data_IF_642049295088
#
_entry.id   IF_642049295088
#
_cell.length_a   1.000
_cell.length_b   1.000
_cell.length_c   1.000
_cell.angle_alpha   90.00
_cell.angle_beta   90.00
_cell.angle_gamma   90.00
#
_symmetry.space_group_name_H-M   'P 1'
#
loop_
_entity.id
_entity.type
_entity.pdbx_description
1 polymer ?
#
# COMPACT_ATOMS: atom_id res chain seq x y z
N UNK A 1 3.84 -46.09 26.55
CA UNK A 1 3.32 -44.72 26.16
C UNK A 1 3.07 -44.16 25.04
N UNK A 2 1.81 -44.35 24.14
CA UNK A 2 1.52 -43.82 23.10
C UNK A 2 1.06 -42.53 23.93
N UNK A 3 2.01 -41.38 22.73
CA UNK A 3 1.79 -39.90 22.85
C UNK A 3 -0.12 -39.93 21.88
N UNK A 4 -0.83 -39.25 22.04
CA UNK A 4 -2.09 -38.76 21.24
C UNK A 4 -1.69 -38.86 19.96
N UNK A 5 -1.97 -39.26 18.71
CA UNK A 5 -1.56 -38.63 17.70
C UNK A 5 -3.00 -37.71 17.83
N UNK A 6 -2.63 -36.32 17.75
CA UNK A 6 -3.51 -35.64 17.58
C UNK A 6 -3.24 -35.12 15.60
N UNK A 7 -4.39 -36.13 15.52
CA UNK A 7 -4.41 -35.54 13.83
C UNK A 7 -4.50 -33.88 13.58
N UNK A 8 -3.82 -33.58 13.05
CA UNK A 8 -4.20 -31.84 12.49
C UNK A 8 -5.22 -31.41 11.88
N UNK A 9 -6.15 -30.95 12.69
CA UNK A 9 -7.76 -30.62 12.30
C UNK A 9 -7.74 -29.91 10.77
N UNK A 10 -6.89 -29.68 9.98
CA UNK A 10 -6.97 -29.66 8.97
C UNK A 10 -6.00 -30.28 7.85
N UNK A 11 -6.25 -30.18 6.43
CA UNK A 11 -5.48 -30.91 5.96
C UNK A 11 -4.44 -30.40 4.79
N UNK A 12 -3.08 -30.24 5.50
CA UNK A 12 -1.68 -29.46 5.25
C UNK A 12 -2.17 -28.72 3.60
N UNK A 13 -2.46 -30.00 2.44
CA UNK A 13 -2.44 -29.87 1.04
C UNK A 13 -3.68 -28.35 0.74
N UNK A 14 -4.56 -28.54 1.23
CA UNK A 14 -5.76 -27.55 1.40
C UNK A 14 -5.25 -25.89 1.91
N UNK A 15 -4.52 -26.18 2.77
CA UNK A 15 -4.11 -24.80 4.01
C UNK A 15 -2.92 -24.24 2.90
N UNK A 16 -2.31 -24.93 2.20
CA UNK A 16 -0.65 -24.63 1.33
C UNK A 16 -1.62 -23.93 -0.17
N UNK A 17 -2.65 -24.54 -0.60
CA UNK A 17 -3.10 -24.14 -1.80
C UNK A 17 -3.93 -23.06 -1.61
N UNK A 18 -4.61 -22.60 -0.45
CA UNK A 18 -5.81 -21.75 0.13
C UNK A 18 -4.47 -20.49 0.12
N UNK A 19 -3.29 -20.75 0.81
CA UNK A 19 -2.31 -19.30 0.59
C UNK A 19 -1.47 -19.10 -0.16
N UNK A 20 -1.20 -20.48 -1.08
CA UNK A 20 -0.86 -19.63 -2.64
C UNK A 20 -2.30 -18.57 -3.38
N UNK A 21 -3.61 -19.42 -3.56
CA UNK A 21 -4.29 -18.62 -4.15
C UNK A 21 -5.07 -17.50 -3.66
N UNK A 22 -4.81 -17.27 -2.31
CA UNK A 22 -4.77 -15.98 -1.55
C UNK A 22 -3.87 -15.13 -2.13
N UNK A 23 -2.46 -15.30 -2.17
CA UNK A 23 -1.61 -14.41 -3.10
C UNK A 23 -2.36 -14.03 -4.27
N UNK A 24 -2.38 -14.81 -5.32
CA UNK A 24 -2.51 -14.95 -6.64
C UNK A 24 -3.80 -14.10 -6.82
N UNK A 25 -4.77 -14.14 -6.14
CA UNK A 25 -5.93 -13.54 -6.04
C UNK A 25 -5.66 -12.07 -5.69
N UNK A 26 -5.17 -11.65 -4.76
CA UNK A 26 -4.36 -10.21 -4.50
C UNK A 26 -3.56 -9.95 -5.98
N UNK A 27 -2.93 -10.55 -6.27
CA UNK A 27 -2.02 -10.16 -7.65
C UNK A 27 -3.05 -10.16 -8.85
N UNK A 28 -4.18 -10.59 -8.81
CA UNK A 28 -4.99 -10.16 -9.85
C UNK A 28 -5.76 -8.91 -9.02
N UNK A 29 -6.64 -8.89 -8.13
CA UNK A 29 -7.08 -8.20 -7.79
C UNK A 29 -6.49 -6.40 -7.78
N UNK A 30 -5.18 -6.61 -7.75
CA UNK A 30 -4.28 -5.53 -7.70
C UNK A 30 -4.01 -5.31 -9.23
N UNK A 31 -3.79 -6.14 -10.06
CA UNK A 31 -3.85 -5.30 -11.23
C UNK A 31 -5.01 -4.82 -11.91
N UNK A 32 -6.30 -5.82 -11.92
CA UNK A 32 -7.73 -5.25 -11.92
C UNK A 32 -7.71 -3.92 -11.81
N UNK A 33 -7.36 -3.54 -10.79
CA UNK A 33 -8.26 -2.17 -9.75
C UNK A 33 -6.67 -1.09 -10.74
N UNK A 34 -6.07 -1.52 -11.16
CA UNK A 34 -4.80 -0.57 -12.19
C UNK A 34 -5.12 -0.48 -13.76
N UNK A 35 -6.30 -1.33 -14.35
CA UNK A 35 -6.42 -1.79 -15.63
C UNK A 35 -7.36 -0.19 -15.58
N UNK A 36 -7.07 -0.20 -17.06
CA UNK A 36 -7.69 1.31 -17.91
C UNK A 36 -9.62 0.88 -17.92
N UNK A 37 -9.46 -0.45 -18.50
CA UNK A 37 -10.43 -1.17 -18.74
C UNK A 37 -11.25 -1.55 -17.18
N UNK A 38 -11.67 -1.27 -16.31
CA UNK A 38 -11.66 -2.13 -15.17
C UNK A 38 -13.25 -2.58 -14.78
N UNK A 39 -13.76 -3.58 -15.40
CA UNK A 39 -14.72 -4.87 -15.09
C UNK A 39 -14.97 -4.73 -13.74
N UNK A 40 -15.82 -4.00 -12.91
CA UNK A 40 -16.61 -4.22 -12.02
C UNK A 40 -16.86 -5.69 -11.42
N UNK A 41 -17.70 -6.36 -12.67
CA UNK A 41 -17.71 -7.73 -12.27
C UNK A 41 -16.90 -8.84 -12.07
N UNK A 42 -15.53 -8.37 -12.89
CA UNK A 42 -14.28 -9.19 -12.56
C UNK A 42 -13.39 -8.98 -11.19
N UNK A 43 -13.88 -7.66 -10.67
CA UNK A 43 -13.70 -7.54 -9.58
C UNK A 43 -13.78 -7.80 -8.67
N UNK A 44 -15.51 -8.15 -8.14
CA UNK A 44 -16.25 -8.26 -7.68
C UNK A 44 -15.91 -9.86 -7.71
N UNK A 45 -15.84 -10.69 -8.52
CA UNK A 45 -15.43 -12.34 -8.45
C UNK A 45 -13.97 -12.44 -7.74
N UNK A 46 -13.05 -11.16 -8.00
CA UNK A 46 -11.96 -11.30 -7.79
C UNK A 46 -11.88 -11.13 -6.08
N UNK A 47 -12.22 -10.14 -5.76
CA UNK A 47 -12.72 -10.51 -4.10
C UNK A 47 -13.64 -11.23 -3.46
N UNK A 48 -14.54 -12.00 -3.52
CA UNK A 48 -15.02 -13.00 -3.30
C UNK A 48 -13.98 -14.27 -3.07
N UNK A 49 -13.25 -14.46 -4.35
CA UNK A 49 -12.15 -15.33 -4.32
C UNK A 49 -11.23 -14.79 -3.22
N UNK A 50 -10.56 -14.31 -2.90
CA UNK A 50 -9.90 -13.91 -2.23
C UNK A 50 -9.96 -14.11 -0.54
N UNK A 51 -11.67 -13.44 -0.34
CA UNK A 51 -12.03 -13.37 1.02
C UNK A 51 -12.46 -14.67 1.01
N UNK A 52 -12.57 -15.79 0.15
CA UNK A 52 -12.99 -17.09 0.80
C UNK A 52 -11.66 -17.68 1.20
N UNK A 53 -10.46 -17.42 -0.06
CA UNK A 53 -9.11 -18.24 0.59
C UNK A 53 -8.80 -17.52 2.23
N UNK A 54 -8.88 -16.07 2.02
CA UNK A 54 -8.41 -15.53 3.35
C UNK A 54 -9.28 -16.41 4.69
N UNK A 55 -10.26 -17.11 4.37
CA UNK A 55 -11.46 -17.44 5.44
C UNK A 55 -10.93 -18.73 5.24
N UNK A 56 -10.72 -19.58 4.16
CA UNK A 56 -10.20 -20.80 4.71
C UNK A 56 -8.92 -20.91 5.67
N UNK A 57 -8.04 -20.13 5.27
CA UNK A 57 -6.44 -19.98 5.92
C UNK A 57 -7.08 -20.16 7.61
N UNK A 58 -7.97 -19.25 7.94
CA UNK A 58 -8.46 -18.32 9.72
C UNK A 58 -9.31 -19.96 10.02
N UNK A 59 -9.25 -20.53 9.17
CA UNK A 59 -10.18 -21.85 9.63
C UNK A 59 -9.66 -22.95 10.11
N UNK A 60 -8.84 -22.97 9.42
CA UNK A 60 -7.32 -23.95 10.22
C UNK A 60 -6.74 -23.42 11.30
N UNK A 61 -7.19 -22.47 11.37
CA UNK A 61 -6.71 -21.94 12.76
C UNK A 61 -4.89 -21.70 13.11
N UNK A 62 -4.62 -21.63 14.31
CA UNK A 62 -3.11 -21.15 14.38
C UNK A 62 -2.72 -22.28 14.33
N UNK A 63 -2.80 -23.26 14.45
CA UNK A 63 -1.92 -25.11 14.02
C UNK A 63 -1.05 -24.88 13.13
N UNK A 64 -1.99 -24.40 11.76
CA UNK A 64 -2.06 -24.20 10.51
C UNK A 64 -0.83 -23.45 10.53
N UNK A 65 -0.31 -22.48 11.15
CA UNK A 65 0.38 -21.61 10.78
C UNK A 65 1.96 -21.51 10.11
N UNK A 66 2.72 -22.90 10.59
CA UNK A 66 4.36 -23.25 9.67
C UNK A 66 3.78 -23.79 8.28
N UNK A 67 2.65 -24.19 7.59
CA UNK A 67 1.85 -24.57 6.64
C UNK A 67 2.22 -23.38 5.63
N UNK A 68 1.52 -22.19 6.46
CA UNK A 68 1.19 -20.82 5.79
C UNK A 68 2.56 -20.28 5.63
N UNK A 69 2.93 -20.05 6.76
CA UNK A 69 4.56 -19.29 6.29
C UNK A 69 5.12 -20.38 5.18
N UNK A 70 5.49 -21.46 5.29
CA UNK A 70 6.12 -21.79 4.35
C UNK A 70 5.96 -21.70 3.03
N UNK A 71 4.38 -21.53 2.51
CA UNK A 71 4.11 -20.96 1.48
C UNK A 71 4.34 -19.47 1.09
N UNK A 72 4.46 -18.65 2.31
CA UNK A 72 4.96 -17.21 2.14
C UNK A 72 6.64 -17.14 2.45
N UNK A 73 6.99 -18.05 1.97
CA UNK A 73 8.21 -17.73 2.52
C UNK A 73 9.15 -16.83 1.45
N UNK A 74 8.42 -16.72 0.53
CA UNK A 74 8.77 -15.96 -1.10
C UNK A 74 9.24 -14.52 -0.52
N UNK A 75 8.00 -13.84 -0.03
CA UNK A 75 7.65 -13.01 0.72
C UNK A 75 7.03 -12.05 -1.23
N UNK A 76 6.75 -12.50 -2.14
CA UNK A 76 6.46 -11.92 -2.95
C UNK A 76 4.82 -10.85 -2.80
N UNK A 77 4.81 -9.76 -2.67
CA UNK A 77 3.57 -9.15 -3.05
C UNK A 77 2.47 -9.39 -2.48
N UNK A 78 1.79 -10.18 -2.78
CA UNK A 78 0.80 -11.09 -2.56
C UNK A 78 0.49 -12.15 -1.31
N UNK A 79 1.79 -12.68 -1.02
CA UNK A 79 2.11 -13.18 -0.33
C UNK A 79 2.34 -12.64 1.39
N UNK A 80 2.57 -11.36 1.24
CA UNK A 80 2.87 -10.39 2.26
C UNK A 80 1.29 -9.59 2.20
N UNK A 81 0.53 -9.80 1.80
CA UNK A 81 -0.96 -9.19 1.69
C UNK A 81 -1.71 -10.47 2.55
N UNK A 82 -1.50 -11.79 2.32
CA UNK A 82 -2.42 -12.86 2.76
C UNK A 82 -1.60 -13.32 4.10
N UNK A 83 -0.37 -13.13 4.40
CA UNK A 83 0.31 -13.18 5.70
C UNK A 83 0.09 -11.94 7.04
N UNK A 84 0.14 -10.51 6.44
CA UNK A 84 -0.70 -9.58 6.84
C UNK A 84 -1.87 -10.11 7.38
N UNK A 85 -3.33 -9.82 6.30
CA UNK A 85 -4.06 -10.41 6.90
C UNK A 85 -4.78 -11.80 7.76
N UNK A 86 -4.14 -12.73 7.24
CA UNK A 86 -4.44 -13.87 8.39
C UNK A 86 -3.61 -14.09 9.61
N UNK A 87 -2.38 -13.45 9.70
CA UNK A 87 -2.18 -13.03 10.88
C UNK A 87 -2.33 -12.52 12.04
N UNK A 88 -2.96 -10.95 11.52
CA UNK A 88 -4.14 -10.19 12.15
C UNK A 88 -5.30 -10.58 12.73
N UNK A 89 -5.95 -11.83 11.68
CA UNK A 89 -7.41 -12.42 12.06
C UNK A 89 -6.96 -13.60 12.88
N UNK A 90 -5.80 -14.53 13.20
CA UNK A 90 -5.02 -15.28 14.24
C UNK A 90 -5.03 -14.68 14.92
N UNK A 91 -4.90 -13.28 15.48
CA UNK A 91 -4.55 -12.79 16.93
C UNK A 91 -2.61 -12.74 16.55
N UNK A 92 -2.00 -13.55 15.46
CA UNK A 92 -0.43 -13.92 16.01
C UNK A 92 0.16 -12.51 15.83
N UNK A 93 0.72 -12.13 16.44
CA UNK A 93 1.31 -11.03 17.28
C UNK A 93 2.67 -10.50 16.07
N UNK A 94 3.22 -11.41 15.66
CA UNK A 94 4.44 -11.11 14.68
C UNK A 94 4.08 -11.36 13.49
N UNK A 95 2.75 -11.87 13.18
CA UNK A 95 2.68 -11.89 11.40
C UNK A 95 2.92 -11.27 10.52
N UNK A 96 2.51 -9.96 11.08
CA UNK A 96 2.57 -8.51 10.21
C UNK A 96 4.01 -8.61 10.03
N UNK A 97 4.76 -8.21 11.25
CA UNK A 97 5.98 -8.01 11.14
C UNK A 97 6.86 -9.36 10.57
N UNK A 98 6.80 -10.33 10.12
CA UNK A 98 7.21 -11.36 8.83
C UNK A 98 6.58 -10.50 7.88
N UNK A 99 5.34 -9.74 7.40
CA UNK A 99 5.21 -9.46 6.29
C UNK A 99 6.06 -8.13 5.94
N UNK A 100 6.66 -7.61 6.89
CA UNK A 100 7.48 -6.39 6.53
C UNK A 100 8.75 -7.23 6.52
N UNK A 101 9.18 -7.97 6.68
CA UNK A 101 10.72 -8.67 6.59
C UNK A 101 10.81 -8.17 4.82
N UNK A 102 12.56 -8.18 5.38
CA UNK A 102 13.08 -7.20 3.97
C UNK A 102 12.73 -6.36 2.94
N UNK A 103 11.24 -5.81 3.61
CA UNK A 103 11.34 -4.55 2.60
C UNK A 103 12.01 -3.32 2.39
N UNK A 104 13.28 -3.44 3.32
CA UNK A 104 14.37 -2.56 3.10
C UNK A 104 15.09 -2.95 2.35
N UNK A 105 15.39 -4.31 1.37
CA UNK A 105 15.80 -4.55 0.58
C UNK A 105 15.52 -4.38 -0.63
N UNK A 106 14.14 -4.36 -0.96
CA UNK A 106 13.73 -4.17 -1.84
C UNK A 106 14.14 -2.91 -2.55
N UNK A 107 13.95 -2.40 -3.67
CA UNK A 107 14.42 -1.44 -4.85
C UNK A 107 13.03 -1.18 -5.92
N UNK A 108 13.07 0.00 -6.43
CA UNK A 108 11.90 0.66 -7.61
C UNK A 108 10.93 -0.16 -7.53
N UNK A 109 10.25 -1.12 -8.41
CA UNK A 109 8.79 -1.49 -8.79
C UNK A 109 8.27 -2.39 -7.67
N UNK A 110 9.72 -3.46 -7.02
CA UNK A 110 9.36 -4.60 -6.31
C UNK A 110 8.88 -3.85 -5.35
N UNK A 111 9.38 -3.21 -4.46
CA UNK A 111 9.45 -2.60 -3.66
C UNK A 111 7.96 -1.54 -3.25
N UNK A 112 7.83 -1.00 -4.31
CA UNK A 112 6.48 -0.53 -4.35
C UNK A 112 4.80 -1.46 -4.14
N UNK A 113 5.08 -2.30 -5.24
CA UNK A 113 4.57 -3.06 -5.31
C UNK A 113 4.01 -4.32 -3.69
N UNK A 114 5.41 -4.60 -3.13
CA UNK A 114 5.27 -5.14 -1.86
C UNK A 114 4.62 -3.84 -0.60
N UNK A 115 5.15 -2.78 -1.38
CA UNK A 115 4.50 -1.70 0.10
C UNK A 115 2.82 -1.67 -0.25
N UNK A 116 2.53 -1.71 -1.70
CA UNK A 116 1.02 -1.73 -2.08
C UNK A 116 0.41 -2.69 -1.81
N UNK A 117 1.05 -4.01 -1.50
CA UNK A 117 0.05 -5.65 -0.79
C UNK A 117 -0.02 -5.06 0.65
N UNK A 118 0.82 -4.89 1.42
CA UNK A 118 0.95 -3.80 2.72
C UNK A 118 -0.04 -3.23 2.81
N UNK A 119 -0.21 -1.95 2.56
CA UNK A 119 -1.12 -0.64 2.36
C UNK A 119 -2.25 -1.34 2.28
N UNK A 120 -2.62 -2.44 1.01
CA UNK A 120 -3.81 -3.28 0.99
C UNK A 120 -4.65 -3.84 2.22
N UNK A 121 -3.78 -4.82 2.43
CA UNK A 121 -3.87 -5.58 3.71
C UNK A 121 -4.41 -5.22 4.99
N UNK A 122 -3.68 -3.76 5.25
CA UNK A 122 -4.53 -2.63 6.43
C UNK A 122 -5.63 -2.24 5.84
N UNK A 123 -6.16 -1.88 4.85
CA UNK A 123 -7.40 -1.34 4.44
C UNK A 123 -8.32 -2.87 4.25
N UNK A 124 -8.05 -3.79 3.83
CA UNK A 124 -8.70 -4.71 4.01
C UNK A 124 -9.40 -5.27 5.15
N UNK A 125 -8.37 -5.20 6.04
CA UNK A 125 -8.55 -5.44 7.38
C UNK A 125 -9.48 -4.58 8.36
N UNK A 126 -9.81 -2.97 7.91
CA UNK A 126 -10.95 -2.29 7.63
C UNK A 126 -10.47 -1.48 8.23
N UNK A 127 -11.61 -0.26 7.91
CA UNK A 127 -10.93 1.48 8.40
C UNK A 127 -10.41 1.32 9.65
N UNK A 128 -11.17 1.26 10.55
CA UNK A 128 -11.08 1.54 12.35
C UNK A 128 -9.52 0.81 12.59
N UNK A 129 -9.08 -0.62 12.23
CA UNK A 129 -8.00 -1.08 12.54
C UNK A 129 -6.52 -0.55 11.69
N UNK A 130 -7.07 -0.06 10.38
CA UNK A 130 -6.41 0.59 9.58
C UNK A 130 -5.81 1.42 10.12
N UNK A 131 -6.74 2.75 10.33
CA UNK A 131 -6.16 4.08 10.69
C UNK A 131 -5.46 4.24 12.53
N UNK A 132 -6.12 3.22 13.19
CA UNK A 132 -5.50 2.54 14.83
C UNK A 132 -3.73 2.27 14.28
N UNK A 133 -3.61 1.05 13.47
CA UNK A 133 -2.21 0.67 12.89
C UNK A 133 -1.31 1.98 12.36
N UNK A 134 -1.62 2.86 11.23
CA UNK A 134 -1.28 3.81 10.75
C UNK A 134 -1.35 4.80 11.58
N UNK A 135 -1.47 5.25 12.66
CA UNK A 135 -1.40 6.32 13.56
C UNK A 135 -0.05 5.97 14.86
N UNK A 136 -0.17 4.44 15.02
CA UNK A 136 0.94 3.84 15.73
C UNK A 136 2.19 4.46 15.17
N UNK A 137 1.93 3.82 13.78
CA UNK A 137 3.41 3.75 13.23
C UNK A 137 4.29 4.73 13.03
N UNK A 138 3.10 5.55 12.77
CA UNK A 138 3.50 7.71 12.63
C UNK A 138 4.23 7.80 13.50
N UNK A 139 4.28 7.21 15.57
CA UNK A 139 4.69 8.13 16.00
C UNK A 139 6.10 7.05 16.11
N UNK A 140 6.60 5.81 16.20
CA UNK A 140 7.48 5.38 16.10
C UNK A 140 8.79 5.43 15.41
N UNK A 141 9.02 6.50 14.72
CA UNK A 141 10.15 7.02 14.01
C UNK A 141 10.69 5.90 12.79
N UNK A 142 9.99 5.22 12.58
CA UNK A 142 10.62 4.45 11.40
C UNK A 142 10.29 4.50 10.45
N UNK A 143 10.69 4.83 8.71
CA UNK A 143 10.99 5.82 8.17
C UNK A 143 10.07 4.17 7.04
N UNK A 144 10.34 3.37 6.77
CA UNK A 144 9.32 2.41 6.32
C UNK A 144 7.84 2.30 7.03
N UNK A 145 7.79 2.33 8.11
CA UNK A 145 6.36 2.07 8.59
C UNK A 145 5.72 3.58 8.41
N UNK A 146 6.44 4.61 8.56
CA UNK A 146 5.79 5.64 8.63
C UNK A 146 5.31 6.31 6.98
N UNK A 147 6.39 6.11 6.06
CA UNK A 147 5.32 5.85 4.75
C UNK A 147 4.42 4.84 4.73
N UNK A 148 4.61 3.80 4.94
CA UNK A 148 2.60 3.24 4.82
C UNK A 148 2.06 3.50 5.63
N UNK A 149 1.79 3.98 6.74
CA UNK A 149 1.07 4.75 7.45
C UNK A 149 0.48 5.91 6.57
N UNK A 150 1.13 6.44 5.88
CA UNK A 150 0.95 8.04 5.25
C UNK A 150 0.12 7.11 4.14
N UNK A 151 0.95 6.31 3.17
CA UNK A 151 0.06 5.68 2.61
C UNK A 151 -1.32 5.00 2.67
N UNK A 152 -1.58 4.51 3.42
CA UNK A 152 -2.86 3.83 4.04
C UNK A 152 -3.60 4.97 4.50
N UNK A 153 -3.35 6.11 5.24
CA UNK A 153 -4.00 6.93 5.49
C UNK A 153 -4.62 8.03 3.78
N UNK A 154 -3.75 8.02 2.90
CA UNK A 154 -4.12 8.45 1.34
C UNK A 154 -5.22 7.66 1.18
N UNK A 155 -5.29 6.77 1.27
CA UNK A 155 -6.18 5.02 0.76
C UNK A 155 -7.66 5.52 0.83
N UNK A 156 -7.22 5.88 2.58
CA UNK A 156 -8.72 5.84 3.82
C UNK A 156 -8.89 7.22 3.38
N UNK A 157 -8.30 8.19 2.75
CA UNK A 157 -8.72 9.64 2.84
C UNK A 157 -8.65 9.94 4.36
N UNK A 158 -8.07 9.84 5.26
CA UNK A 158 -8.12 10.15 6.71
C UNK A 158 -7.05 11.07 7.14
N UNK A 159 -7.40 12.00 7.81
CA UNK A 159 -6.27 12.92 8.99
C UNK A 159 -5.42 12.05 9.26
N UNK A 160 -4.07 12.55 9.26
CA UNK A 160 -3.36 12.10 10.01
C UNK A 160 -3.34 12.37 12.00
N UNK A 161 -2.39 12.17 12.55
CA UNK A 161 -2.45 12.31 14.12
C UNK A 161 -1.44 13.55 14.76
N UNK A 162 -0.81 14.23 13.33
CA UNK A 162 -0.29 15.27 13.44
C UNK A 162 -0.46 16.90 13.11
N UNK A 163 -0.46 18.24 13.31
CA UNK A 163 -0.62 19.20 12.11
C UNK A 163 0.39 18.55 10.63
N UNK A 164 -0.46 18.69 9.68
CA UNK A 164 0.20 18.29 8.38
C UNK A 164 1.17 19.01 8.08
N UNK A 165 0.72 20.50 8.07
CA UNK A 165 1.59 21.31 7.17
C UNK A 165 3.17 21.16 7.74
N UNK A 166 2.59 21.56 9.22
CA UNK A 166 4.07 21.37 9.82
C UNK A 166 5.01 19.94 9.65
N UNK A 167 4.58 18.90 9.73
CA UNK A 167 5.24 17.56 8.78
C UNK A 167 5.92 17.87 7.69
N UNK A 168 4.78 18.23 6.45
CA UNK A 168 5.75 19.38 5.46
C UNK A 168 7.05 19.73 5.57
N UNK A 169 7.32 20.39 6.60
CA UNK A 169 8.55 21.08 7.40
C UNK A 169 9.53 20.30 7.50
N UNK A 170 9.04 18.87 8.60
CA UNK A 170 10.21 18.18 9.15
C UNK A 170 10.34 17.10 8.80
N UNK A 171 9.82 16.80 7.73
CA UNK A 171 10.13 14.89 7.37
C UNK A 171 11.42 15.34 5.87
N UNK A 172 12.21 15.22 5.75
CA UNK A 172 13.80 15.07 5.11
C UNK A 172 13.17 13.58 4.07
N UNK A 173 13.05 12.98 3.59
CA UNK A 173 13.09 11.47 2.81
C UNK A 173 11.59 11.90 2.12
N UNK A 174 12.36 11.85 0.42
CA UNK A 174 11.49 12.23 -0.64
C UNK A 174 10.07 11.39 -1.03
N UNK A 175 10.43 9.90 -0.46
CA UNK A 175 9.12 9.14 -0.45
C UNK A 175 7.87 10.27 0.50
N UNK A 176 8.49 10.16 2.01
CA UNK A 176 7.72 9.96 2.89
C UNK A 176 6.93 11.97 2.47
N UNK A 177 7.48 12.73 2.12
CA UNK A 177 7.14 14.07 1.25
C UNK A 177 6.47 14.02 0.38
N UNK A 178 6.78 12.91 -0.26
CA UNK A 178 5.61 12.79 -1.36
C UNK A 178 4.29 12.25 -1.07
N UNK A 179 4.20 11.38 -0.31
CA UNK A 179 3.37 10.59 0.10
C UNK A 179 2.36 11.80 1.07
N UNK A 180 2.76 12.54 1.97
CA UNK A 180 2.28 13.64 2.75
C UNK A 180 1.92 14.79 2.03
N UNK A 181 2.53 14.98 1.11
CA UNK A 181 1.86 16.19 -0.50
C UNK A 181 0.51 15.63 -0.74
N UNK A 182 0.87 14.15 -1.47
CA UNK A 182 -0.60 13.48 -1.78
C UNK A 182 -1.32 12.98 -0.79
N UNK A 183 -1.09 13.29 0.60
CA UNK A 183 -2.11 13.17 1.63
C UNK A 183 -2.98 14.45 2.07
N UNK A 184 -1.72 15.64 1.74
CA UNK A 184 -2.68 16.80 1.77
C UNK A 184 -3.55 17.28 0.65
N UNK A 185 -3.22 17.06 -0.64
CA UNK A 185 -4.02 17.34 -1.61
C UNK A 185 -5.54 16.42 -1.50
N UNK A 186 -5.32 15.28 -1.19
CA UNK A 186 -6.33 14.41 -0.97
C UNK A 186 -7.37 14.99 -0.25
N UNK A 187 -7.05 14.87 1.03
CA UNK A 187 -7.71 15.83 2.13
C UNK A 187 -8.64 17.01 1.72
N UNK A 188 -7.66 17.76 0.86
CA UNK A 188 -8.21 19.44 0.60
C UNK A 188 -7.58 20.36 1.53
N UNK A 189 -6.43 20.06 2.36
CA UNK A 189 -5.56 20.58 2.91
C UNK A 189 -4.29 21.34 3.04
N UNK A 190 -4.57 22.22 2.05
CA UNK A 190 -3.15 22.54 1.08
C UNK A 190 -2.46 23.63 1.65
N UNK A 191 -1.62 23.25 2.50
CA UNK A 191 -0.64 23.99 3.33
C UNK A 191 -0.37 25.42 2.78
N UNK A 192 -0.68 26.60 3.22
CA UNK A 192 -0.65 27.74 2.91
C UNK A 192 0.98 28.27 2.58
N UNK A 193 1.33 29.38 1.35
CA UNK A 193 2.94 29.32 0.97
C UNK A 193 3.35 28.28 -0.22
N UNK A 194 4.01 28.64 -0.67
CA UNK A 194 4.46 28.13 -2.02
C UNK A 194 4.74 26.68 -1.53
N UNK A 195 4.88 25.82 -0.80
CA UNK A 195 5.23 24.66 0.05
C UNK A 195 4.91 23.59 -1.23
N UNK A 196 3.65 23.60 -2.30
CA UNK A 196 3.84 22.79 -3.04
C UNK A 196 4.66 23.45 -4.72
N UNK A 197 4.54 24.83 -4.52
CA UNK A 197 5.73 25.09 -5.95
C UNK A 197 7.05 25.17 -5.41
N UNK A 198 7.57 24.74 -4.42
CA UNK A 198 8.92 24.70 -3.61
C UNK A 198 8.95 22.83 -4.08
N UNK A 199 7.96 21.89 -3.78
CA UNK A 199 8.24 20.92 -4.57
C UNK A 199 7.97 20.54 -5.58
N UNK A 200 7.52 21.53 -6.64
CA UNK A 200 8.07 21.39 -8.23
C UNK A 200 9.64 21.31 -8.89
N UNK A 201 9.87 21.55 -7.70
CA UNK A 201 11.61 22.23 -8.11
C UNK A 201 12.22 20.72 -7.62
N UNK A 202 11.49 19.98 -6.49
CA UNK A 202 12.52 18.80 -6.23
C UNK A 202 13.55 18.10 -7.02
N UNK A 203 14.66 17.28 -6.51
CA UNK A 203 15.60 16.10 -7.31
C UNK A 203 14.93 15.22 -7.50
N UNK A 204 13.43 14.52 -6.40
CA UNK A 204 13.12 13.86 -6.79
C UNK A 204 11.33 13.59 -7.60
N UNK A 205 11.26 13.15 -8.63
CA UNK A 205 10.12 13.22 -9.65
C UNK A 205 8.85 13.15 -8.88
N UNK A 206 8.94 12.22 -7.63
CA UNK A 206 7.46 12.09 -6.99
C UNK A 206 7.19 13.14 -5.77
N UNK A 207 7.38 13.63 -5.73
CA UNK A 207 7.56 14.76 -4.98
C UNK A 207 7.52 16.35 -5.76
N UNK A 208 7.81 16.42 -6.86
CA UNK A 208 7.50 16.93 -7.86
C UNK A 208 6.19 17.15 -8.32
N UNK A 209 5.73 15.67 -8.45
CA UNK A 209 4.44 14.89 -8.95
C UNK A 209 3.68 15.63 -7.83
N UNK A 210 3.52 15.07 -6.72
CA UNK A 210 2.84 15.50 -6.02
C UNK A 210 2.47 16.77 -5.39
N UNK A 211 3.73 18.25 -5.72
CA UNK A 211 3.57 19.38 -5.94
C UNK A 211 2.47 19.79 -6.78
N UNK A 212 2.96 19.16 -8.20
CA UNK A 212 2.52 20.12 -8.94
C UNK A 212 0.56 19.37 -8.75
N UNK A 213 0.29 18.31 -8.58
CA UNK A 213 -0.95 18.12 -8.49
C UNK A 213 -1.89 19.13 -7.48
N UNK A 214 -1.34 19.19 -6.47
CA UNK A 214 -1.10 20.36 -5.38
C UNK A 214 -1.47 21.28 -6.17
N UNK A 215 -0.56 21.81 -6.93
CA UNK A 215 -0.91 23.32 -7.37
C UNK A 215 -2.43 23.10 -8.77
N UNK A 216 -2.38 22.16 -9.26
CA UNK A 216 -3.07 21.92 -10.78
C UNK A 216 -4.88 22.23 -9.59
N UNK A 217 -4.83 21.39 -8.42
CA UNK A 217 -6.05 21.40 -7.66
C UNK A 217 -6.73 22.91 -6.87
N UNK A 218 -5.28 23.74 -6.67
CA UNK A 218 -5.92 24.92 -6.66
C UNK A 218 -5.91 25.47 -7.71
N UNK A 219 -6.29 25.41 -8.85
CA UNK A 219 -5.86 25.67 -10.29
C UNK A 219 -5.27 27.00 -10.78
N UNK A 220 -4.21 26.52 -10.27
CA UNK A 220 -2.81 27.24 -10.53
C UNK A 220 -2.27 26.67 -12.01
N UNK A 221 -1.81 27.17 -12.62
CA UNK A 221 -1.34 26.88 -14.29
C UNK A 221 -0.55 26.01 -13.90
N UNK A 222 0.90 26.52 -13.00
CA UNK A 222 1.99 25.47 -13.05
C UNK A 222 1.94 24.56 -12.74
N UNK A 223 0.94 23.61 -12.12
CA UNK A 223 1.02 22.25 -11.91
C UNK A 223 0.61 21.97 -13.14
N UNK A 224 -0.28 22.20 -14.05
CA UNK A 224 -0.61 21.85 -15.48
C UNK A 224 0.82 21.36 -16.13
N UNK A 225 1.75 22.07 -16.38
CA UNK A 225 2.56 22.65 -16.82
C UNK A 225 3.70 21.42 -16.64
N UNK A 226 4.11 21.52 -15.15
CA UNK A 226 5.13 20.53 -14.36
C UNK A 226 4.17 18.90 -14.70
N UNK A 227 2.67 19.01 -14.47
CA UNK A 227 2.91 17.37 -14.87
C UNK A 227 2.98 17.07 -16.30
N UNK A 228 2.83 17.82 -17.02
CA UNK A 228 3.38 17.43 -18.60
C UNK A 228 4.65 17.49 -18.78
N UNK A 229 5.51 18.31 -18.28
CA UNK A 229 6.85 17.98 -18.32
C UNK A 229 7.31 16.32 -17.45
N UNK A 230 6.98 15.97 -16.33
CA UNK A 230 6.81 14.67 -16.06
C UNK A 230 6.57 13.42 -16.90
N UNK A 231 5.40 13.80 -17.90
CA UNK A 231 4.71 13.26 -18.17
C UNK A 231 5.79 13.31 -19.59
N UNK A 232 6.41 14.25 -20.29
CA UNK A 232 7.49 14.03 -21.24
C UNK A 232 8.98 13.67 -21.28
N UNK A 233 9.32 13.94 -19.76
CA UNK A 233 10.28 12.77 -19.20
C UNK A 233 10.38 11.12 -18.92
N UNK A 234 9.23 10.73 -19.32
CA UNK A 234 8.76 9.62 -19.60
C UNK A 234 9.06 8.49 -18.32
N UNK A 235 8.72 7.19 -18.22
CA UNK A 235 9.34 6.52 -17.25
C UNK A 235 9.93 6.59 -16.68
N UNK A 236 11.71 6.72 -16.85
CA UNK A 236 12.83 6.66 -16.40
C UNK A 236 12.55 7.93 -15.26
N UNK A 237 11.76 8.50 -14.95
CA UNK A 237 11.28 9.38 -14.02
C UNK A 237 11.52 9.04 -12.83
N UNK A 238 10.94 7.34 -12.51
CA UNK A 238 11.05 6.61 -11.41
C UNK A 238 9.66 6.48 -10.79
N UNK A 239 8.91 7.40 -11.49
CA UNK A 239 7.00 7.67 -11.46
C UNK A 239 6.51 6.26 -11.61
N UNK A 240 5.04 6.14 -10.82
CA UNK A 240 4.61 4.63 -11.73
C UNK A 240 3.64 5.04 -12.88
N UNK A 241 3.20 3.69 -14.06
CA UNK A 241 2.58 3.87 -14.88
C UNK A 241 1.61 5.61 -14.50
N UNK A 242 0.87 4.56 -13.66
CA UNK A 242 -0.50 5.45 -13.01
C UNK A 242 -0.24 7.05 -12.61
N UNK A 243 0.94 7.48 -11.84
CA UNK A 243 1.35 8.94 -11.84
C UNK A 243 1.39 9.41 -13.20
N UNK A 244 1.83 8.68 -14.59
CA UNK A 244 2.02 9.45 -15.92
C UNK A 244 0.88 9.27 -16.34
N UNK A 245 0.09 8.35 -16.24
CA UNK A 245 -1.39 8.42 -16.80
C UNK A 245 -2.18 9.42 -16.41
N UNK A 246 -1.93 9.65 -14.94
CA UNK A 246 -3.04 10.91 -14.45
C UNK A 246 -2.06 12.16 -14.09
N UNK A 247 -0.93 12.21 -14.71
CA UNK A 247 -0.43 13.43 -14.66
C UNK A 247 -1.04 13.94 -16.46
N UNK A 248 -0.92 12.94 -17.74
CA UNK A 248 -1.13 13.03 -18.81
C UNK A 248 -2.78 13.71 -18.49
N UNK A 249 -3.66 13.14 -18.28
CA UNK A 249 -5.00 13.24 -18.00
C UNK A 249 -5.65 14.53 -17.39
N UNK A 250 -4.19 15.08 -16.34
CA UNK A 250 -5.00 16.46 -15.71
C UNK A 250 -4.14 17.56 -16.67
N UNK A 251 -3.09 17.14 -16.98
CA UNK A 251 -2.29 18.43 -17.91
C UNK A 251 -2.77 18.95 -18.86
N UNK A 252 -4.01 17.87 -19.54
CA UNK A 252 -4.58 17.90 -20.85
C UNK A 252 -6.02 18.98 -20.55
N UNK A 253 -6.30 18.96 -19.42
CA UNK A 253 -8.22 19.37 -18.58
C UNK A 253 -7.89 20.69 -18.37
#
# INVERSE_FOLDING_TARGET
MNAPLTRPSFVEEVVYQHAEDAAFAWAQRHRALHSSGLDFGELERLDSNLRGHLEGLSLAGPDAWPVMHQAWRTCLPGERFAMACVSARLGHADGFELALEGLDELEGEDRREAEAALVDALVWLGRRPAIARAHAWMRERDVPRQHLAVRTLVQLREPPPFDLPAALRTFETPELRAALLELAVVLGELPPGGVHADATHHADARVRFAGALGLWRRGQPEGAHELLTLVDAGPDTGLSPRQLDLACALGFA
#
